data_IF_126677149589
#
_entry.id   IF_126677149589
#
_cell.length_a   1.000
_cell.length_b   1.000
_cell.length_c   1.000
_cell.angle_alpha   90.00
_cell.angle_beta   90.00
_cell.angle_gamma   90.00
#
_symmetry.space_group_name_H-M   'P 1'
#
loop_
_entity.id
_entity.type
_entity.pdbx_description
1 polymer ?
#
# COMPACT_ATOMS: atom_id res chain seq x y z
N UNK A 1 -43.25 9.93 6.56
CA UNK A 1 -43.67 9.61 7.59
C UNK A 1 -41.97 10.09 8.72
N UNK A 2 -42.27 11.43 8.98
CA UNK A 2 -41.24 11.54 10.15
C UNK A 2 -42.02 11.51 11.74
N UNK A 3 -41.35 10.21 12.40
CA UNK A 3 -42.01 10.37 13.93
C UNK A 3 -41.03 10.79 14.34
N UNK A 4 -41.55 12.16 15.17
CA UNK A 4 -40.78 12.90 16.06
C UNK A 4 -40.98 12.08 17.42
N UNK A 5 -39.87 12.18 18.31
CA UNK A 5 -39.14 12.31 19.24
C UNK A 5 -38.79 13.45 19.86
N UNK A 6 -39.21 13.61 20.87
CA UNK A 6 -39.22 15.68 21.35
C UNK A 6 -39.15 14.44 23.05
N UNK A 7 -38.11 14.69 23.65
CA UNK A 7 -37.69 14.70 24.94
C UNK A 7 -36.83 15.58 25.73
N UNK A 8 -37.73 17.01 26.11
CA UNK A 8 -36.69 17.53 26.96
C UNK A 8 -35.85 16.99 27.71
N UNK A 9 -34.46 17.74 27.94
CA UNK A 9 -33.37 17.58 28.55
C UNK A 9 -32.97 18.78 29.18
N UNK A 10 -33.27 19.54 30.13
CA UNK A 10 -32.64 20.49 30.97
C UNK A 10 -31.31 21.26 30.38
N UNK A 11 -31.29 22.47 30.22
CA UNK A 11 -29.97 23.32 30.28
C UNK A 11 -29.58 22.67 31.86
N UNK A 12 -28.29 23.49 31.04
CA UNK A 12 -26.60 22.99 31.86
C UNK A 12 -26.29 21.85 31.85
N UNK A 13 -25.36 21.47 31.07
CA UNK A 13 -24.23 20.85 31.10
C UNK A 13 -22.40 21.52 30.60
N UNK A 14 -21.47 21.13 31.73
CA UNK A 14 -20.63 22.86 31.89
C UNK A 14 -19.64 21.88 30.60
N UNK A 15 -18.72 22.69 30.69
CA UNK A 15 -18.00 22.63 28.74
C UNK A 15 -16.82 21.86 30.17
N UNK A 16 -16.92 20.29 29.31
CA UNK A 16 -15.92 19.33 29.27
C UNK A 16 -14.73 19.61 28.16
N UNK A 17 -13.81 20.26 28.46
CA UNK A 17 -12.95 20.13 27.96
C UNK A 17 -12.38 18.88 27.94
N UNK A 18 -12.01 18.25 26.99
CA UNK A 18 -11.10 16.84 27.13
C UNK A 18 -9.84 17.01 27.58
N UNK A 19 -9.54 16.96 28.37
CA UNK A 19 -8.33 17.07 29.28
C UNK A 19 -8.08 15.37 29.25
N UNK A 20 -6.92 14.94 28.78
CA UNK A 20 -6.21 13.88 29.43
C UNK A 20 -4.97 13.47 29.97
N UNK A 21 -4.56 13.16 31.14
CA UNK A 21 -3.52 13.22 31.48
C UNK A 21 -2.47 12.28 30.75
N UNK A 22 -1.27 13.11 30.73
CA UNK A 22 -0.10 12.49 30.06
C UNK A 22 1.09 12.38 31.11
N UNK A 23 1.67 11.36 31.37
CA UNK A 23 2.71 11.18 32.20
C UNK A 23 3.70 11.18 31.62
N UNK A 24 4.40 12.33 31.88
CA UNK A 24 6.32 12.07 31.05
C UNK A 24 7.23 11.94 32.29
N UNK A 25 7.86 10.76 32.30
CA UNK A 25 8.98 10.82 33.54
C UNK A 25 8.31 10.89 34.37
N UNK A 26 7.47 10.94 35.15
CA UNK A 26 6.72 10.68 36.66
C UNK A 26 6.21 11.95 37.01
N UNK A 27 6.13 12.90 36.22
CA UNK A 27 5.85 14.44 35.86
C UNK A 27 4.09 14.19 35.26
N UNK A 28 3.16 14.73 36.10
CA UNK A 28 1.71 15.03 35.75
C UNK A 28 1.54 16.65 34.77
N UNK A 29 1.67 16.07 33.65
CA UNK A 29 1.71 17.79 32.71
C UNK A 29 0.05 17.82 32.49
N UNK A 30 -0.48 18.80 33.00
CA UNK A 30 -1.99 19.38 32.84
C UNK A 30 -1.66 20.63 31.59
N UNK A 31 -2.67 20.30 30.48
CA UNK A 31 -3.49 21.59 29.94
C UNK A 31 -2.87 21.14 28.19
N UNK A 32 -3.72 20.87 27.43
CA UNK A 32 -3.41 20.92 25.86
C UNK A 32 -3.39 22.37 25.64
N UNK A 33 -2.13 23.22 25.90
CA UNK A 33 -1.11 23.82 24.98
C UNK A 33 -1.37 23.63 23.74
N UNK A 34 -2.27 23.98 23.06
CA UNK A 34 -1.95 23.46 21.61
C UNK A 34 -0.36 24.51 21.11
N UNK A 35 -0.52 25.28 21.39
CA UNK A 35 0.90 25.82 21.22
C UNK A 35 2.32 25.27 21.91
N UNK A 36 2.08 24.69 23.11
CA UNK A 36 3.16 24.03 23.86
C UNK A 36 3.34 22.08 23.11
N UNK A 37 2.44 21.61 22.92
CA UNK A 37 2.21 20.42 21.66
C UNK A 37 3.30 20.72 20.06
N UNK A 38 2.15 21.99 19.91
CA UNK A 38 3.52 22.63 18.59
C UNK A 38 4.87 22.75 18.34
N UNK A 39 5.10 23.61 19.95
CA UNK A 39 6.40 23.76 19.92
C UNK A 39 7.44 22.46 19.85
N UNK A 40 6.51 21.21 20.80
CA UNK A 40 7.26 19.98 21.22
C UNK A 40 7.59 19.30 19.92
N UNK A 41 6.24 19.00 19.15
CA UNK A 41 6.00 17.81 17.94
C UNK A 41 5.13 18.45 16.98
N UNK A 42 6.30 18.81 15.91
CA UNK A 42 5.81 19.63 14.24
C UNK A 42 5.02 18.39 13.76
N UNK A 43 3.96 18.31 13.46
CA UNK A 43 3.20 17.43 12.26
C UNK A 43 3.11 18.06 11.21
N UNK A 44 3.89 17.10 10.31
CA UNK A 44 3.13 17.99 8.70
C UNK A 44 2.38 16.96 7.89
N UNK A 45 1.10 16.82 7.37
CA UNK A 45 0.27 16.31 6.96
C UNK A 45 0.27 16.06 5.33
N UNK A 46 0.57 15.69 4.59
CA UNK A 46 0.09 15.50 2.87
C UNK A 46 -0.86 14.67 2.34
N UNK A 47 -2.09 15.22 2.17
CA UNK A 47 -3.24 14.54 1.95
C UNK A 47 -3.06 13.51 0.77
N UNK A 48 -4.04 12.20 0.15
CA UNK A 48 -3.47 12.28 -0.97
C UNK A 48 -4.24 12.47 -2.32
N UNK A 49 -5.16 13.63 -2.31
CA UNK A 49 -5.90 14.21 -3.32
C UNK A 49 -4.77 15.76 -3.27
N UNK A 50 -3.73 15.72 -4.34
CA UNK A 50 -2.82 16.76 -4.38
C UNK A 50 -3.98 17.65 -4.69
N UNK A 51 -4.37 19.07 -4.50
CA UNK A 51 -4.78 20.11 -5.30
C UNK A 51 -3.89 21.09 -5.48
N UNK A 52 -2.72 21.80 -6.46
CA UNK A 52 -1.77 22.15 -6.42
C UNK A 52 -2.14 23.66 -6.12
N UNK A 53 -3.23 24.21 -5.99
CA UNK A 53 -4.16 25.05 -5.50
C UNK A 53 -3.71 25.20 -4.01
N UNK A 54 -4.59 24.22 -3.10
CA UNK A 54 -4.60 24.17 -2.03
C UNK A 54 -3.03 24.03 -1.10
N UNK A 55 -2.48 22.70 -2.06
CA UNK A 55 -1.46 22.21 -1.13
C UNK A 55 -0.06 22.61 -1.34
N UNK A 56 0.46 23.75 -2.38
CA UNK A 56 1.40 23.90 -2.56
C UNK A 56 1.34 25.99 -3.04
N UNK A 57 0.12 26.12 -2.22
CA UNK A 57 0.30 27.80 -2.10
C UNK A 57 0.75 27.83 -0.12
N UNK A 58 1.81 28.88 -0.26
CA UNK A 58 2.68 29.25 0.96
C UNK A 58 1.71 29.89 2.07
N UNK A 59 0.26 29.81 2.05
CA UNK A 59 -0.37 29.66 3.03
C UNK A 59 0.10 29.29 4.59
N UNK A 60 -0.03 29.84 5.07
CA UNK A 60 0.51 29.37 7.08
C UNK A 60 -0.34 28.55 7.28
N UNK A 61 -1.00 27.57 6.69
CA UNK A 61 -1.78 26.48 7.19
C UNK A 61 -1.49 25.18 6.27
N UNK A 62 -0.98 25.31 5.44
CA UNK A 62 -0.57 24.33 4.60
C UNK A 62 0.81 23.45 5.05
N UNK A 63 0.86 22.47 4.63
CA UNK A 63 2.12 21.56 5.15
C UNK A 63 3.44 22.15 4.10
N UNK A 64 3.27 22.59 3.24
CA UNK A 64 4.36 23.28 2.19
C UNK A 64 4.85 24.71 2.92
N UNK A 65 3.31 25.61 3.08
CA UNK A 65 3.64 26.60 3.62
C UNK A 65 4.32 26.59 5.15
N UNK A 66 3.90 25.55 6.17
CA UNK A 66 4.68 25.76 6.94
C UNK A 66 6.46 25.02 7.01
N UNK A 67 6.53 24.34 5.92
CA UNK A 67 7.88 23.99 6.05
C UNK A 67 8.60 25.26 5.62
N UNK A 68 8.25 26.05 3.90
CA UNK A 68 9.12 27.20 3.64
C UNK A 68 9.11 27.86 4.34
N UNK A 69 7.89 28.38 5.52
CA UNK A 69 8.09 29.49 6.52
C UNK A 69 9.30 28.73 7.21
N UNK A 70 9.62 27.64 8.06
CA UNK A 70 10.66 27.23 8.97
C UNK A 70 11.94 27.77 7.75
N UNK A 71 11.99 27.20 6.37
CA UNK A 71 13.54 27.05 5.83
C UNK A 71 13.68 28.70 5.38
N UNK A 72 12.54 29.55 5.46
CA UNK A 72 12.66 31.25 5.34
C UNK A 72 13.06 32.15 7.05
N UNK A 73 12.53 31.62 8.24
CA UNK A 73 13.07 32.10 9.24
C UNK A 73 14.28 31.45 9.19
N UNK A 74 14.61 30.04 9.15
CA UNK A 74 15.88 29.54 9.55
C UNK A 74 17.02 30.25 8.63
N UNK A 75 16.71 31.29 7.71
CA UNK A 75 17.63 31.87 7.08
C UNK A 75 18.38 33.01 7.28
N UNK A 76 20.10 33.15 6.95
CA UNK A 76 20.86 33.93 7.19
C UNK A 76 20.32 34.92 6.57
N UNK A 77 19.78 34.97 5.73
CA UNK A 77 19.21 36.63 5.15
C UNK A 77 17.75 37.06 5.54
N UNK A 78 17.14 36.11 6.59
CA UNK A 78 15.81 36.55 7.11
C UNK A 78 15.85 38.52 7.59
N UNK A 79 17.11 38.35 8.02
CA UNK A 79 16.93 40.12 8.94
C UNK A 79 16.99 41.01 7.45
N UNK A 80 17.55 40.35 6.13
CA UNK A 80 17.70 41.29 5.31
C UNK A 80 16.20 41.81 3.94
N UNK A 81 15.60 40.14 4.34
CA UNK A 81 14.37 40.23 3.50
C UNK A 81 13.29 41.29 4.51
N UNK A 82 13.65 41.04 6.25
CA UNK A 82 12.37 42.22 6.55
C UNK A 82 12.95 43.71 6.50
N UNK A 83 14.43 43.88 6.35
CA UNK A 83 14.63 45.42 6.63
C UNK A 83 14.26 45.63 4.61
N UNK A 84 14.52 45.13 3.84
CA UNK A 84 13.54 45.20 2.58
C UNK A 84 12.15 45.43 2.24
N UNK A 85 11.54 44.68 3.04
CA UNK A 85 10.30 45.17 3.39
C UNK A 85 9.76 45.86 3.93
N UNK A 86 9.99 46.62 5.25
CA UNK A 86 10.11 48.04 5.67
C UNK A 86 10.30 49.10 4.33
N UNK A 87 11.37 48.70 3.69
CA UNK A 87 11.56 49.64 2.33
C UNK A 87 10.64 50.06 1.38
N UNK A 88 10.03 48.86 0.82
CA UNK A 88 8.61 48.60 0.28
C UNK A 88 7.61 49.02 1.09
N UNK A 89 7.12 48.78 2.61
CA UNK A 89 6.15 49.70 3.20
C UNK A 89 6.48 51.12 2.82
N UNK A 90 7.35 51.53 3.15
CA UNK A 90 7.38 52.65 2.84
C UNK A 90 7.56 53.75 1.54
N UNK A 91 8.05 53.35 1.03
CA UNK A 91 7.56 53.13 -0.46
C UNK A 91 5.71 53.27 -0.73
N UNK A 92 4.99 52.11 -0.35
CA UNK A 92 3.85 52.06 -0.33
C UNK A 92 2.90 53.48 0.20
N UNK A 93 3.39 53.73 1.62
CA UNK A 93 2.82 54.91 2.00
C UNK A 93 2.82 56.49 1.20
N UNK A 94 4.10 56.78 0.59
CA UNK A 94 4.31 57.70 -0.27
C UNK A 94 3.25 57.43 -1.44
N UNK A 95 2.85 56.16 -2.11
CA UNK A 95 1.87 55.82 -2.94
C UNK A 95 0.77 56.41 -2.42
N UNK A 96 0.47 55.87 -1.44
CA UNK A 96 -1.04 56.02 -0.95
C UNK A 96 -1.29 57.56 0.12
N UNK A 97 -0.22 58.80 0.37
CA UNK A 97 -0.17 59.89 0.92
C UNK A 97 -1.64 60.47 0.93
N UNK A 98 -2.33 60.39 -0.38
CA UNK A 98 -3.76 61.76 -0.67
C UNK A 98 -4.55 60.33 0.15
N UNK A 99 -4.67 58.98 -0.02
CA UNK A 99 -5.52 58.47 0.04
C UNK A 99 -5.45 58.56 1.26
N UNK A 100 -4.72 58.18 2.19
CA UNK A 100 -4.50 58.44 3.61
C UNK A 100 -5.13 59.39 4.71
N UNK A 101 -4.55 60.61 3.95
CA UNK A 101 -4.89 61.84 4.42
C UNK A 101 -6.47 62.66 4.13
N UNK A 102 -7.27 61.53 3.20
CA UNK A 102 -8.65 62.00 2.80
C UNK A 102 -9.51 60.87 4.04
N UNK A 103 -8.74 59.49 4.42
CA UNK A 103 -9.41 58.61 5.26
C UNK A 103 -9.23 59.03 6.57
N UNK A 104 -8.13 59.46 6.57
CA UNK A 104 -8.22 60.23 8.74
C UNK A 104 -8.87 61.25 8.68
N UNK A 105 -9.01 61.98 7.24
CA UNK A 105 -10.07 63.13 7.83
C UNK A 105 -11.33 62.68 8.67
N UNK A 106 -11.89 61.71 7.18
CA UNK A 106 -12.83 60.98 7.01
C UNK A 106 -12.92 60.30 9.10
N UNK A 107 -12.35 59.51 8.90
CA UNK A 107 -12.25 58.43 10.09
C UNK A 107 -12.70 59.80 11.45
N UNK A 108 -11.67 60.73 11.38
CA UNK A 108 -11.18 61.27 12.71
C UNK A 108 -13.04 62.24 12.89
N UNK A 109 -14.32 62.19 12.14
CA UNK A 109 -15.07 62.94 12.18
C UNK A 109 -15.88 62.19 13.14
N UNK A 110 -16.04 60.58 13.23
CA UNK A 110 -16.39 60.11 13.89
C UNK A 110 -15.94 59.07 15.02
N UNK A 111 -14.50 59.03 14.80
CA UNK A 111 -13.78 57.86 16.11
C UNK A 111 -12.58 58.85 16.31
N UNK A 112 -11.64 58.90 17.59
CA UNK A 112 -10.53 59.02 17.62
C UNK A 112 -9.37 58.20 16.84
N UNK A 113 -9.13 58.74 16.14
CA UNK A 113 -7.82 57.76 15.06
C UNK A 113 -6.63 58.90 14.51
N UNK A 114 -5.17 58.43 15.29
CA UNK A 114 -4.12 59.34 15.21
C UNK A 114 -3.54 59.15 14.16
N UNK A 115 -3.68 57.77 12.97
CA UNK A 115 -3.22 57.96 11.98
C UNK A 115 -3.43 56.63 11.24
N UNK A 116 -3.07 56.54 9.64
CA UNK A 116 -3.87 55.56 9.61
C UNK A 116 -2.38 54.83 8.46
N UNK A 117 -1.74 53.41 8.84
CA UNK A 117 -1.14 52.93 8.09
C UNK A 117 -1.35 52.08 7.02
N UNK A 118 -0.81 51.96 5.61
CA UNK A 118 -0.87 50.88 4.91
C UNK A 118 0.39 49.95 4.61
N UNK A 119 0.35 48.55 5.36
CA UNK A 119 1.01 47.25 5.64
C UNK A 119 0.75 46.37 4.18
N UNK A 120 1.55 45.99 4.03
CA UNK A 120 1.72 44.67 2.89
C UNK A 120 1.96 43.61 3.74
N UNK A 121 2.44 43.28 4.88
CA UNK A 121 1.95 42.61 5.90
C UNK A 121 2.48 42.96 7.33
N UNK A 122 1.77 42.04 7.94
CA UNK A 122 1.54 42.01 9.41
C UNK A 122 2.78 42.24 10.07
N UNK A 123 3.32 43.19 10.98
CA UNK A 123 4.20 43.62 11.48
C UNK A 123 5.84 43.32 10.97
N UNK A 124 5.44 44.01 9.49
CA UNK A 124 6.80 43.70 8.20
C UNK A 124 6.84 42.28 8.45
N UNK A 125 6.56 41.01 8.52
CA UNK A 125 7.08 39.74 9.24
C UNK A 125 7.08 39.15 7.55
N UNK A 126 8.34 38.78 6.99
CA UNK A 126 8.63 38.06 5.68
C UNK A 126 7.79 36.78 5.53
N UNK A 127 7.14 35.94 6.77
CA UNK A 127 6.88 34.94 6.69
C UNK A 127 5.28 34.70 6.15
N UNK A 128 4.75 35.93 6.00
CA UNK A 128 3.28 36.42 5.49
C UNK A 128 3.90 36.41 3.65
N UNK A 129 5.10 37.12 3.16
CA UNK A 129 4.91 37.04 1.99
C UNK A 129 5.33 35.38 1.05
N UNK A 130 5.16 34.88 1.54
CA UNK A 130 5.29 32.95 1.62
C UNK A 130 3.29 32.64 0.85
N UNK A 131 2.20 34.09 1.28
CA UNK A 131 1.04 33.50 0.36
C UNK A 131 1.12 33.58 -0.46
N UNK A 132 2.04 34.45 -1.27
CA UNK A 132 2.13 34.81 -2.39
C UNK A 132 3.75 34.31 -3.52
N UNK A 133 3.96 33.27 -2.75
CA UNK A 133 4.93 31.96 -3.24
C UNK A 133 4.58 31.33 -4.12
N UNK A 134 4.78 31.05 -5.63
CA UNK A 134 4.63 30.70 -6.59
C UNK A 134 5.66 30.16 -7.02
N UNK A 135 5.98 28.80 -7.48
CA UNK A 135 6.37 27.77 -8.30
C UNK A 135 6.62 28.24 -9.98
N UNK A 136 7.49 28.45 -10.41
CA UNK A 136 7.69 28.64 -12.03
C UNK A 136 9.04 27.00 -12.45
N UNK A 137 7.86 26.17 -13.39
CA UNK A 137 9.23 25.89 -13.97
C UNK A 137 9.82 25.98 -15.39
N UNK A 138 11.00 25.99 -15.74
CA UNK A 138 11.40 26.34 -17.09
C UNK A 138 12.08 24.91 -18.06
N UNK A 139 11.09 25.07 -19.02
CA UNK A 139 11.62 23.35 -19.78
C UNK A 139 11.30 24.34 -21.30
N UNK A 140 12.31 23.83 -22.24
CA UNK A 140 12.58 24.09 -23.43
C UNK A 140 12.43 25.79 -23.73
N UNK A 141 12.84 26.46 -22.32
CA UNK A 141 13.43 27.58 -22.83
C UNK A 141 11.97 28.53 -22.53
N UNK A 142 10.82 28.09 -22.14
CA UNK A 142 9.57 28.17 -21.93
C UNK A 142 9.56 28.17 -20.38
N UNK A 143 8.87 29.70 -19.23
CA UNK A 143 8.94 29.33 -18.26
C UNK A 143 7.47 29.52 -17.84
N UNK A 144 7.02 28.68 -17.36
CA UNK A 144 5.24 28.17 -16.91
C UNK A 144 5.28 28.17 -15.02
N UNK A 145 4.25 28.25 -14.87
CA UNK A 145 3.44 27.77 -13.67
C UNK A 145 4.00 26.57 -13.50
N UNK A 146 3.89 26.19 -12.32
CA UNK A 146 3.70 24.59 -12.06
C UNK A 146 2.26 23.91 -12.28
N UNK A 147 1.00 24.48 -12.50
CA UNK A 147 0.03 24.07 -12.17
C UNK A 147 -0.10 23.80 -13.82
N UNK A 148 0.60 24.34 -14.87
CA UNK A 148 0.49 23.96 -16.36
C UNK A 148 1.28 22.90 -16.51
N UNK A 149 2.20 22.18 -15.39
CA UNK A 149 3.43 21.58 -16.16
C UNK A 149 2.46 20.51 -16.41
N UNK A 150 2.44 19.12 -16.85
CA UNK A 150 2.47 17.60 -16.91
C UNK A 150 2.04 17.23 -15.59
N UNK A 151 1.59 16.46 -15.17
CA UNK A 151 1.31 15.64 -13.55
C UNK A 151 2.25 14.99 -12.80
N UNK A 152 3.57 14.80 -14.14
CA UNK A 152 4.62 13.99 -13.57
C UNK A 152 5.81 14.55 -13.65
N UNK A 153 6.05 15.96 -13.67
CA UNK A 153 6.42 17.16 -13.14
C UNK A 153 6.02 17.73 -12.29
N UNK A 154 5.12 17.72 -12.21
CA UNK A 154 4.37 18.40 -10.54
C UNK A 154 4.83 17.37 -9.72
N UNK A 155 4.59 16.56 -9.67
CA UNK A 155 4.83 15.03 -8.97
C UNK A 155 6.55 15.15 -8.42
N UNK A 156 7.27 15.36 -9.45
CA UNK A 156 8.58 15.27 -9.39
C UNK A 156 9.20 16.60 -8.28
N UNK A 157 8.75 17.68 -8.49
CA UNK A 157 8.90 18.74 -7.58
C UNK A 157 8.09 18.78 -5.99
N UNK A 158 7.09 17.98 -6.10
CA UNK A 158 6.28 17.55 -4.81
C UNK A 158 6.91 16.63 -4.32
N UNK A 159 8.02 15.36 -4.47
CA UNK A 159 8.82 14.58 -4.01
C UNK A 159 10.25 15.63 -4.13
N UNK A 160 10.80 16.22 -4.62
CA UNK A 160 11.93 17.33 -3.87
C UNK A 160 11.70 18.21 -2.97
N UNK A 161 10.03 18.37 -3.17
CA UNK A 161 9.83 19.68 -1.85
C UNK A 161 9.62 18.78 -0.47
N UNK A 162 9.03 17.55 -0.54
CA UNK A 162 8.62 16.39 0.42
C UNK A 162 10.30 16.01 1.08
N UNK A 163 11.09 15.51 0.11
CA UNK A 163 12.73 15.76 0.38
C UNK A 163 13.33 16.71 1.08
N UNK A 164 12.74 18.01 0.43
CA UNK A 164 13.67 19.03 1.38
C UNK A 164 12.96 19.77 2.83
N UNK A 165 11.64 18.79 2.59
CA UNK A 165 10.77 18.66 4.22
C UNK A 165 11.51 17.77 5.40
N UNK A 166 11.76 16.76 4.84
CA UNK A 166 12.38 15.48 5.29
C UNK A 166 13.55 15.56 5.84
N UNK A 167 14.55 16.49 5.04
CA UNK A 167 16.30 16.51 4.88
C UNK A 167 16.16 18.14 6.46
N UNK A 168 15.32 18.67 6.21
CA UNK A 168 15.44 19.93 6.65
C UNK A 168 15.53 19.66 8.24
N UNK A 169 16.28 19.96 8.98
CA UNK A 169 16.47 19.28 10.50
C UNK A 169 16.34 20.88 11.49
N UNK A 170 15.45 20.86 11.61
CA UNK A 170 15.14 21.71 12.56
C UNK A 170 15.30 21.37 14.05
N UNK A 171 15.35 21.70 15.38
CA UNK A 171 15.10 21.72 16.87
C UNK A 171 13.50 21.39 17.01
N UNK A 172 13.36 19.94 17.57
CA UNK A 172 12.53 19.88 18.12
C UNK A 172 12.02 18.07 17.76
N UNK A 173 11.02 17.50 17.57
CA UNK A 173 10.23 16.01 17.06
C UNK A 173 9.43 16.22 16.15
N UNK A 174 9.19 15.45 14.95
CA UNK A 174 8.60 15.80 14.04
C UNK A 174 7.84 14.32 13.65
N UNK A 175 6.57 14.54 12.74
CA UNK A 175 6.11 13.68 12.61
C UNK A 175 5.68 13.65 10.98
N UNK A 176 5.55 13.19 10.23
CA UNK A 176 5.47 13.74 8.71
C UNK A 176 4.36 12.32 8.29
N UNK A 177 3.10 12.83 7.53
CA UNK A 177 2.15 12.17 7.67
C UNK A 177 1.51 12.56 6.57
N UNK A 178 1.67 10.91 5.46
CA UNK A 178 1.68 11.32 4.07
C UNK A 178 0.41 10.23 3.17
N UNK A 179 -0.17 10.69 3.00
CA UNK A 179 -1.57 9.88 2.23
C UNK A 179 -0.90 9.59 0.76
N UNK A 180 -1.05 8.04 0.48
CA UNK A 180 -1.04 7.40 -0.53
C UNK A 180 0.65 8.55 -1.69
N UNK A 181 1.12 8.57 -0.78
CA UNK A 181 2.68 9.01 -1.60
C UNK A 181 2.57 8.28 -3.08
N UNK A 182 2.28 7.35 -3.58
CA UNK A 182 2.65 6.83 -4.95
C UNK A 182 1.87 7.35 -5.85
N UNK A 183 0.65 8.06 -5.46
CA UNK A 183 0.13 8.45 -6.55
C UNK A 183 0.22 9.85 -7.08
N UNK A 184 -0.06 9.33 -9.15
CA UNK A 184 0.35 10.01 -9.65
C UNK A 184 2.05 10.31 -10.54
N UNK A 185 2.96 8.87 -9.51
CA UNK A 185 4.43 8.42 -9.85
C UNK A 185 4.55 7.43 -10.38
N UNK A 186 5.22 7.74 -11.65
CA UNK A 186 6.13 6.32 -12.30
C UNK A 186 6.85 5.22 -11.39
N UNK A 187 6.44 3.92 -11.68
CA UNK A 187 6.58 3.00 -10.31
C UNK A 187 8.57 2.92 -10.12
N UNK A 188 9.28 3.75 -11.00
CA UNK A 188 10.75 3.97 -10.68
C UNK A 188 10.75 5.02 -9.44
N UNK A 189 9.72 6.24 -9.56
CA UNK A 189 9.89 7.30 -8.87
C UNK A 189 9.21 6.76 -7.22
N UNK A 190 7.88 6.00 -7.05
CA UNK A 190 7.55 5.17 -5.97
C UNK A 190 8.92 4.46 -5.02
N UNK A 191 9.68 3.57 -5.87
CA UNK A 191 10.82 2.56 -5.41
C UNK A 191 12.01 3.82 -4.73
N UNK A 192 12.08 5.10 -5.49
CA UNK A 192 13.03 6.17 -5.07
C UNK A 192 12.39 6.67 -3.78
N UNK A 193 11.42 7.08 -3.75
CA UNK A 193 10.34 7.63 -2.63
C UNK A 193 10.03 6.80 -1.31
N UNK A 194 10.09 5.52 -1.69
CA UNK A 194 9.96 4.22 -0.97
C UNK A 194 11.66 4.59 -0.15
N UNK A 195 13.18 4.18 -1.04
CA UNK A 195 14.42 4.83 -0.09
C UNK A 195 14.31 5.78 0.40
N UNK A 196 14.15 6.72 0.23
CA UNK A 196 13.94 8.37 0.71
C UNK A 196 13.68 8.19 1.74
N UNK A 197 12.04 7.72 2.00
CA UNK A 197 10.86 7.64 3.19
C UNK A 197 12.14 6.72 4.03
N UNK A 198 12.69 5.75 4.00
CA UNK A 198 13.46 5.16 4.78
C UNK A 198 14.59 5.38 5.99
N UNK A 199 15.44 6.32 4.68
CA UNK A 199 16.47 7.39 5.55
C UNK A 199 15.87 8.00 5.81
N UNK A 200 15.14 8.75 6.32
CA UNK A 200 14.75 10.03 7.13
C UNK A 200 14.92 10.00 8.76
N UNK A 201 14.02 8.61 8.91
CA UNK A 201 14.14 8.78 10.64
C UNK A 201 15.14 8.05 11.07
N UNK A 202 16.50 8.19 10.04
CA UNK A 202 18.03 8.19 10.89
C UNK A 202 18.54 9.17 11.69
N UNK A 203 17.75 10.26 12.03
CA UNK A 203 17.86 11.63 12.95
C UNK A 203 17.02 11.16 14.06
N UNK A 204 17.27 10.48 15.12
CA UNK A 204 16.27 10.30 16.31
C UNK A 204 14.95 11.39 16.71
N UNK A 205 14.76 12.00 16.22
CA UNK A 205 14.00 13.24 16.05
C UNK A 205 12.81 12.92 15.19
N UNK A 206 12.59 12.26 14.19
CA UNK A 206 11.97 12.37 13.11
C UNK A 206 10.95 10.64 12.85
N UNK A 207 9.79 10.81 12.64
CA UNK A 207 8.55 10.03 12.37
C UNK A 207 8.23 10.06 11.09
N UNK A 208 7.38 9.32 10.44
CA UNK A 208 6.69 9.08 9.24
C UNK A 208 5.86 7.95 9.24
N UNK A 209 4.61 8.64 8.82
CA UNK A 209 3.58 7.43 8.80
C UNK A 209 2.78 7.66 7.32
N UNK A 210 2.96 6.86 6.79
CA UNK A 210 1.66 6.34 5.46
C UNK A 210 0.99 5.65 5.04
N UNK A 211 -0.16 5.66 4.62
CA UNK A 211 -1.01 5.26 4.24
C UNK A 211 -0.40 5.02 2.78
N UNK A 212 -0.84 3.45 1.85
CA UNK A 212 -0.36 2.88 0.37
C UNK A 212 -1.43 1.98 0.17
N UNK A 213 -1.69 1.73 -0.91
CA UNK A 213 -2.19 0.79 -1.84
C UNK A 213 -1.06 0.19 -2.59
N UNK A 214 0.10 0.54 -2.92
CA UNK A 214 1.04 0.38 -3.75
C UNK A 214 2.30 -0.52 -3.31
N UNK A 215 1.74 -1.84 -3.55
CA UNK A 215 3.03 -3.16 -3.97
C UNK A 215 3.93 -2.77 -3.90
N UNK A 216 4.70 -1.76 -4.89
CA UNK A 216 6.02 -1.38 -5.01
C UNK A 216 6.59 -0.58 -3.85
N UNK A 217 5.71 0.04 -3.03
CA UNK A 217 5.67 0.89 -2.16
C UNK A 217 6.21 -0.25 -0.99
N UNK A 218 5.19 -0.66 -0.86
CA UNK A 218 5.23 -1.61 0.59
C UNK A 218 6.59 -2.61 0.93
N UNK A 219 7.26 -3.03 -0.68
CA UNK A 219 8.21 -4.14 -0.57
C UNK A 219 9.02 -2.96 -0.37
N UNK A 220 9.48 -2.12 -0.16
CA UNK A 220 10.78 -1.06 0.13
C UNK A 220 10.93 -1.20 2.03
N UNK A 221 9.91 -1.56 2.77
CA UNK A 221 9.62 -1.52 4.24
C UNK A 221 10.21 -2.59 4.93
N UNK A 222 10.00 -3.15 6.17
CA UNK A 222 10.07 -4.16 7.01
C UNK A 222 9.30 -4.47 7.97
N UNK A 223 9.24 -5.84 7.79
CA UNK A 223 7.71 -6.21 8.86
C UNK A 223 7.60 -5.29 9.85
N UNK A 224 8.33 -5.19 10.85
CA UNK A 224 8.09 -3.79 11.77
C UNK A 224 7.63 -2.89 10.94
N UNK A 225 7.70 -2.15 9.82
CA UNK A 225 7.44 -0.86 9.45
C UNK A 225 6.00 -1.38 8.73
N UNK A 226 5.40 -2.32 8.53
CA UNK A 226 4.11 -2.20 7.65
C UNK A 226 3.28 -2.74 9.34
N UNK A 227 2.22 -1.84 8.87
CA UNK A 227 0.56 -2.09 10.29
C UNK A 227 -0.35 -1.89 8.62
N UNK A 228 -0.76 -3.39 8.58
CA UNK A 228 -1.99 -3.93 8.23
C UNK A 228 -3.11 -3.58 8.87
N UNK A 229 -4.73 -2.90 8.18
CA UNK A 229 -5.56 -1.77 8.61
C UNK A 229 -6.95 -2.70 8.02
N UNK A 230 -7.12 -3.98 8.53
CA UNK A 230 -9.03 -4.04 8.51
C UNK A 230 -9.68 -3.86 8.54
N UNK A 231 -10.66 -4.48 8.01
CA UNK A 231 -12.34 -4.30 8.64
C UNK A 231 -12.73 -5.51 9.29
N UNK A 232 -13.18 -5.97 10.55
CA UNK A 232 -13.86 -7.12 10.35
C UNK A 232 -15.05 -7.31 10.99
N UNK A 233 -16.36 -7.60 10.86
CA UNK A 233 -17.49 -7.54 12.07
C UNK A 233 -17.52 -6.46 12.43
N UNK A 234 -17.40 -5.20 11.55
CA UNK A 234 -17.88 -3.90 11.75
C UNK A 234 -16.86 -2.97 12.54
N UNK A 235 -15.34 -3.82 12.89
CA UNK A 235 -14.38 -2.83 13.96
C UNK A 235 -13.32 -3.20 12.92
N UNK A 236 -12.28 -1.96 13.06
CA UNK A 236 -11.02 -2.14 12.75
C UNK A 236 -10.02 -2.74 13.26
N UNK A 237 -9.25 -3.95 12.54
CA UNK A 237 -8.00 -4.61 13.36
C UNK A 237 -7.08 -4.21 12.65
N UNK A 238 -6.20 -3.88 13.90
CA UNK A 238 -4.71 -3.81 13.43
C UNK A 238 -3.90 -4.59 13.25
N UNK A 239 -3.00 -4.90 12.46
CA UNK A 239 -1.89 -5.98 12.84
C UNK A 239 -0.45 -5.80 12.74
N UNK A 240 0.48 -5.14 13.05
CA UNK A 240 1.80 -4.86 12.92
C UNK A 240 2.73 -6.22 13.35
N UNK A 241 3.95 -6.75 13.24
CA UNK A 241 4.47 -7.75 13.71
C UNK A 241 6.35 -7.09 13.78
N UNK A 242 6.59 -7.28 14.96
CA UNK A 242 7.85 -6.98 15.20
C UNK A 242 9.17 -7.87 15.42
N UNK A 243 8.44 -9.36 15.25
CA UNK A 243 9.27 -10.49 15.67
C UNK A 243 10.00 -11.19 13.97
N UNK A 244 9.60 -11.38 13.31
CA UNK A 244 10.33 -11.56 11.95
C UNK A 244 11.61 -11.17 11.37
N UNK A 245 12.61 -11.64 11.51
CA UNK A 245 13.77 -10.63 10.99
C UNK A 245 14.26 -10.31 9.79
N UNK A 246 14.14 -9.12 9.85
CA UNK A 246 14.39 -8.23 9.02
C UNK A 246 15.52 -8.48 7.56
N UNK A 247 16.79 -9.15 7.73
CA UNK A 247 17.80 -9.57 6.98
C UNK A 247 16.74 -11.15 5.69
N UNK A 248 15.86 -11.66 6.70
CA UNK A 248 15.28 -12.23 5.83
C UNK A 248 13.78 -12.29 5.03
N UNK A 249 13.44 -10.88 5.53
CA UNK A 249 12.42 -10.46 4.71
C UNK A 249 12.35 -9.56 3.61
N UNK A 250 13.66 -9.09 3.77
CA UNK A 250 14.47 -8.18 2.34
C UNK A 250 14.80 -9.01 1.14
N UNK A 251 14.75 -10.23 1.51
CA UNK A 251 14.94 -11.05 0.59
C UNK A 251 14.36 -12.11 -0.14
N UNK A 252 12.88 -11.60 0.49
CA UNK A 252 11.94 -12.80 -0.03
C UNK A 252 10.57 -11.71 -0.60
N UNK A 253 10.24 -10.79 0.36
CA UNK A 253 8.93 -9.41 -0.13
C UNK A 253 9.83 -8.70 -1.03
N UNK A 254 9.42 -8.72 -2.40
CA UNK A 254 9.22 -8.39 -3.72
C UNK A 254 8.12 -7.99 -4.13
N UNK A 255 7.88 -6.73 -5.24
CA UNK A 255 6.76 -6.20 -5.71
C UNK A 255 5.71 -7.50 -6.16
N UNK A 256 6.19 -8.37 -6.62
CA UNK A 256 5.37 -9.08 -7.37
C UNK A 256 5.05 -10.10 -6.10
N UNK A 257 5.11 -10.37 -5.01
CA UNK A 257 4.61 -10.92 -3.85
C UNK A 257 4.18 -9.78 -2.36
N UNK A 258 3.93 -8.78 -2.86
CA UNK A 258 3.92 -8.04 -1.72
C UNK A 258 2.72 -7.92 -1.80
N UNK A 259 1.45 -8.23 -2.66
CA UNK A 259 0.09 -8.43 -3.14
C UNK A 259 0.01 -9.01 -1.74
N UNK A 260 0.38 -9.94 -0.76
CA UNK A 260 0.04 -10.78 0.47
C UNK A 260 -0.14 -9.91 1.60
N UNK A 261 -0.32 -8.68 1.30
CA UNK A 261 -0.50 -7.48 2.71
C UNK A 261 -2.10 -6.95 2.27
N UNK A 262 -2.25 -6.95 0.61
CA UNK A 262 -3.44 -6.55 0.44
C UNK A 262 -4.61 -7.74 -0.13
N UNK A 263 -3.94 -8.92 0.16
CA UNK A 263 -5.54 -9.66 -0.21
C UNK A 263 -5.99 -10.02 0.93
N UNK A 264 -7.18 -10.82 1.58
CA UNK A 264 -7.87 -11.06 2.05
C UNK A 264 -7.94 -12.76 2.80
N UNK A 265 -7.41 -13.28 1.65
CA UNK A 265 -6.48 -14.77 1.72
C UNK A 265 -5.49 -14.85 0.46
N UNK A 266 -4.71 -15.62 0.90
CA UNK A 266 -3.12 -15.94 -0.19
C UNK A 266 -3.36 -17.57 -0.51
N UNK A 267 -3.52 -18.38 -1.73
CA UNK A 267 -3.21 -18.94 -2.32
C UNK A 267 -1.66 -19.01 -2.82
N UNK A 268 -0.60 -20.19 -1.74
CA UNK A 268 0.73 -20.24 -2.31
C UNK A 268 0.47 -21.45 -3.35
N UNK A 269 1.21 -21.27 -4.43
CA UNK A 269 1.53 -22.41 -5.52
C UNK A 269 2.88 -22.67 -5.21
N UNK A 270 3.24 -23.91 -6.10
CA UNK A 270 4.57 -24.20 -6.03
C UNK A 270 5.52 -23.07 -7.08
N UNK A 271 4.92 -23.22 -8.42
CA UNK A 271 5.52 -23.08 -9.49
C UNK A 271 4.65 -21.75 -10.53
N UNK A 272 5.21 -21.36 -11.17
CA UNK A 272 4.61 -20.32 -12.27
C UNK A 272 3.30 -21.83 -13.07
N UNK A 273 3.79 -22.58 -13.14
CA UNK A 273 2.36 -23.39 -14.19
C UNK A 273 0.81 -23.21 -13.44
N UNK A 274 0.87 -23.41 -11.95
CA UNK A 274 -0.03 -23.48 -11.17
C UNK A 274 -0.36 -21.89 -10.90
N UNK A 275 0.23 -21.43 -11.10
CA UNK A 275 -0.14 -19.52 -11.18
C UNK A 275 -0.80 -19.24 -12.07
N UNK A 276 -0.28 -19.46 -13.42
CA UNK A 276 -0.84 -19.55 -14.43
C UNK A 276 -2.17 -20.10 -14.82
N UNK A 277 -2.19 -21.45 -14.72
CA UNK A 277 -3.56 -22.01 -14.59
C UNK A 277 -4.43 -21.18 -14.02
N UNK A 278 -4.32 -21.19 -12.63
CA UNK A 278 -5.32 -20.22 -11.62
C UNK A 278 -5.54 -18.78 -11.88
N UNK A 279 -4.69 -18.33 -12.45
CA UNK A 279 -5.09 -16.75 -12.49
C UNK A 279 -5.78 -16.88 -14.10
N UNK A 280 -6.29 -17.63 -15.10
CA UNK A 280 -6.81 -17.36 -16.35
C UNK A 280 -7.85 -18.73 -15.84
N UNK A 281 -7.88 -19.35 -15.39
CA UNK A 281 -8.85 -20.35 -15.30
C UNK A 281 -9.98 -20.07 -14.47
N UNK A 282 -9.72 -19.32 -13.28
CA UNK A 282 -11.01 -18.92 -12.22
C UNK A 282 -11.66 -17.64 -13.07
N UNK A 283 -11.09 -17.22 -14.05
CA UNK A 283 -12.18 -16.22 -14.69
C UNK A 283 -12.96 -17.22 -16.31
N UNK A 284 -13.10 -17.93 -16.30
CA UNK A 284 -13.44 -19.24 -17.31
C UNK A 284 -14.35 -19.93 -16.77
N UNK A 285 -14.49 -20.06 -15.00
CA UNK A 285 -15.25 -21.05 -14.60
C UNK A 285 -16.61 -20.84 -15.09
N UNK A 286 -17.48 -21.77 -15.43
CA UNK A 286 -18.79 -21.87 -15.79
C UNK A 286 -19.68 -21.44 -15.31
N UNK A 287 -20.79 -21.07 -15.66
CA UNK A 287 -22.08 -20.33 -14.80
C UNK A 287 -22.84 -21.42 -15.35
N UNK A 288 -23.50 -22.69 -14.72
CA UNK A 288 -24.81 -23.51 -15.00
C UNK A 288 -26.15 -22.44 -14.36
N UNK A 289 -26.89 -22.06 -15.61
CA UNK A 289 -27.98 -21.15 -15.42
C UNK A 289 -29.30 -22.07 -14.51
N UNK A 290 -28.89 -24.01 -14.41
CA UNK A 290 -29.94 -24.92 -13.60
C UNK A 290 -29.38 -24.53 -12.47
N UNK A 291 -28.10 -24.28 -12.08
CA UNK A 291 -27.57 -24.17 -10.32
C UNK A 291 -27.30 -23.31 -10.40
N UNK A 292 -28.01 -22.17 -9.64
CA UNK A 292 -28.26 -20.77 -9.06
C UNK A 292 -27.08 -20.70 -7.87
N UNK A 293 -26.28 -21.63 -7.76
CA UNK A 293 -25.00 -21.72 -6.84
C UNK A 293 -23.65 -22.05 -7.84
N UNK A 294 -23.67 -22.40 -8.90
CA UNK A 294 -22.56 -22.15 -9.92
C UNK A 294 -22.09 -20.66 -10.57
N UNK A 295 -21.65 -19.75 -9.27
CA UNK A 295 -21.50 -18.56 -9.85
C UNK A 295 -19.53 -18.53 -10.38
N UNK A 296 -19.56 -17.28 -11.15
CA UNK A 296 -18.44 -16.92 -11.43
C UNK A 296 -16.95 -16.87 -10.20
N UNK A 297 -16.56 -17.82 -10.44
CA UNK A 297 -15.63 -17.80 -9.56
C UNK A 297 -14.79 -16.68 -9.26
N UNK A 298 -14.06 -16.16 -9.85
CA UNK A 298 -13.21 -15.01 -10.11
C UNK A 298 -12.35 -14.69 -8.80
N UNK A 299 -11.38 -14.89 -8.49
CA UNK A 299 -10.83 -14.75 -7.49
C UNK A 299 -10.47 -13.33 -7.09
N UNK A 300 -10.00 -12.34 -7.76
CA UNK A 300 -10.22 -10.83 -7.82
C UNK A 300 -11.59 -10.62 -6.83
N UNK A 301 -12.57 -11.23 -7.16
CA UNK A 301 -13.86 -10.36 -6.54
C UNK A 301 -14.18 -10.83 -4.92
N UNK A 302 -12.93 -11.78 -4.71
CA UNK A 302 -13.02 -12.19 -3.04
C UNK A 302 -11.73 -11.90 -2.55
N UNK A 303 -11.02 -11.04 -3.25
CA UNK A 303 -9.38 -10.09 -2.81
C UNK A 303 -8.15 -11.72 -2.43
N UNK A 304 -9.07 -12.69 -3.24
CA UNK A 304 -7.89 -13.86 -2.91
C UNK A 304 -6.06 -13.82 -4.26
N UNK A 305 -5.90 -13.25 -3.42
CA UNK A 305 -3.68 -13.13 -4.37
C UNK A 305 -3.30 -14.65 -4.13
N UNK A 306 -2.74 -14.40 -5.52
CA UNK A 306 -1.67 -16.11 -5.93
C UNK A 306 -0.34 -15.63 -5.76
N UNK A 307 0.07 -16.64 -4.97
CA UNK A 307 1.85 -16.32 -4.94
C UNK A 307 2.62 -17.65 -5.25
N UNK A 308 3.36 -17.47 -5.88
CA UNK A 308 4.20 -18.93 -6.44
C UNK A 308 5.78 -18.34 -5.46
N UNK A 309 6.00 -19.99 -4.99
CA UNK A 309 6.85 -20.04 -3.95
C UNK A 309 8.15 -20.05 -4.50
N UNK A 310 8.09 -20.13 -5.86
CA UNK A 310 9.94 -20.33 -6.32
C UNK A 310 10.62 -21.56 -6.21
N UNK A 311 10.36 -21.99 -4.91
CA UNK A 311 11.31 -23.38 -4.29
C UNK A 311 9.76 -23.86 -2.75
N UNK A 312 9.50 -24.99 -3.05
CA UNK A 312 9.13 -25.37 -1.74
C UNK A 312 9.54 -24.77 -0.09
N UNK A 313 10.99 -24.53 -0.15
CA UNK A 313 11.60 -24.39 0.63
C UNK A 313 10.95 -22.86 1.37
N UNK A 314 10.64 -22.07 0.23
CA UNK A 314 9.90 -20.89 0.74
C UNK A 314 8.36 -20.96 1.28
N UNK A 315 7.92 -22.00 1.47
CA UNK A 315 6.69 -22.05 2.00
C UNK A 315 6.45 -21.63 3.39
N UNK A 316 7.49 -21.91 4.77
CA UNK A 316 7.03 -22.08 5.61
C UNK A 316 7.46 -20.55 6.00
N UNK A 317 8.39 -19.47 5.08
CA UNK A 317 8.50 -18.53 5.51
C UNK A 317 7.28 -17.32 5.20
N UNK A 318 6.58 -18.21 4.16
CA UNK A 318 5.19 -17.06 3.40
C UNK A 318 4.03 -17.26 4.85
N UNK A 319 3.93 -18.61 4.97
CA UNK A 319 3.11 -18.96 6.03
C UNK A 319 3.28 -18.05 7.68
N UNK A 320 4.49 -18.13 7.63
CA UNK A 320 5.66 -17.27 8.83
C UNK A 320 4.42 -16.13 8.92
N UNK A 321 4.76 -15.16 7.92
CA UNK A 321 4.38 -13.90 6.95
C UNK A 321 3.50 -14.25 7.22
N UNK A 322 2.19 -14.55 6.71
CA UNK A 322 0.49 -14.21 6.67
C UNK A 322 -0.15 -14.46 8.01
N UNK A 323 0.35 -15.22 8.71
CA UNK A 323 -0.09 -15.71 10.02
C UNK A 323 0.40 -14.16 10.70
N UNK A 324 1.47 -13.63 10.78
CA UNK A 324 1.66 -12.58 11.53
C UNK A 324 1.28 -11.41 11.74
N UNK A 325 0.36 -11.05 10.07
CA UNK A 325 -0.28 -10.40 9.10
C UNK A 325 -1.62 -10.67 9.64
N UNK A 326 -2.10 -11.73 9.98
CA UNK A 326 -3.37 -12.52 10.48
C UNK A 326 -3.83 -12.59 9.11
N UNK A 327 -3.55 -13.20 7.92
CA UNK A 327 -4.05 -13.40 6.56
C UNK A 327 -4.14 -14.97 6.36
N UNK A 328 -5.31 -15.07 5.79
CA UNK A 328 -5.61 -16.65 5.55
C UNK A 328 -5.02 -16.95 4.53
N UNK A 329 -4.75 -18.34 4.62
CA UNK A 329 -3.96 -18.92 3.58
C UNK A 329 -4.67 -20.46 3.43
N UNK A 330 -3.78 -20.66 2.04
CA UNK A 330 -3.92 -21.79 1.48
C UNK A 330 -2.48 -22.13 0.64
N UNK A 331 -2.48 -23.41 0.89
CA UNK A 331 -1.34 -24.09 0.18
C UNK A 331 -1.47 -25.22 -0.78
N UNK A 332 -1.25 -25.20 -2.28
CA UNK A 332 -1.02 -25.99 -3.33
C UNK A 332 0.47 -26.26 -3.52
N UNK A 333 1.19 -28.20 -2.78
CA UNK A 333 2.20 -28.60 -3.14
C UNK A 333 2.07 -29.82 -4.17
N UNK A 334 3.01 -30.15 -4.79
CA UNK A 334 3.00 -31.57 -5.48
C UNK A 334 3.31 -32.59 -4.73
N UNK A 335 3.55 -33.63 -4.13
CA UNK A 335 3.39 -35.11 -4.44
C UNK A 335 4.84 -35.16 -3.48
N UNK A 336 5.76 -34.68 -3.71
CA UNK A 336 7.11 -34.49 -3.87
C UNK A 336 7.39 -34.29 -2.35
N UNK A 337 6.64 -32.76 -2.25
CA UNK A 337 6.74 -32.13 -0.74
C UNK A 337 6.43 -33.30 0.42
N UNK A 338 5.84 -33.94 0.62
CA UNK A 338 5.64 -35.20 1.44
C UNK A 338 6.88 -35.26 2.06
N UNK A 339 8.17 -35.58 0.76
CA UNK A 339 9.35 -36.14 1.44
C UNK A 339 10.50 -35.10 1.29
N UNK A 340 10.17 -33.99 1.40
CA UNK A 340 11.29 -32.75 1.20
C UNK A 340 11.29 -32.42 3.02
N UNK A 341 12.25 -31.78 2.93
CA UNK A 341 12.89 -31.72 4.41
C UNK A 341 11.90 -30.17 5.19
N UNK A 342 11.47 -29.39 3.97
CA UNK A 342 10.61 -28.70 4.46
C UNK A 342 8.90 -28.75 4.35
N UNK A 343 8.62 -29.73 3.92
CA UNK A 343 7.35 -30.27 5.09
C UNK A 343 7.41 -30.87 6.28
N UNK A 344 9.04 -31.37 6.57
CA UNK A 344 8.93 -31.29 8.54
C UNK A 344 8.92 -30.59 9.28
N UNK A 345 9.61 -29.43 8.65
CA UNK A 345 9.86 -27.67 9.05
C UNK A 345 8.09 -27.49 9.20
N UNK A 346 7.98 -27.20 8.09
CA UNK A 346 6.38 -26.94 8.22
C UNK A 346 5.47 -27.09 9.14
N UNK A 347 5.37 -28.53 9.14
CA UNK A 347 4.81 -29.46 10.24
C UNK A 347 4.94 -28.99 11.40
N UNK A 348 6.16 -28.79 11.97
CA UNK A 348 6.51 -28.04 13.11
C UNK A 348 6.02 -26.86 13.23
N UNK A 349 5.96 -26.06 12.41
CA UNK A 349 5.71 -24.66 12.59
C UNK A 349 4.47 -24.34 12.76
N UNK A 350 3.21 -25.78 12.17
CA UNK A 350 1.86 -25.57 12.11
C UNK A 350 1.25 -26.15 13.02
N UNK A 351 2.17 -27.09 14.04
CA UNK A 351 1.96 -27.99 15.16
C UNK A 351 1.36 -29.35 14.95
N UNK A 352 1.69 -29.73 13.89
CA UNK A 352 1.50 -31.23 13.47
C UNK A 352 2.71 -32.24 13.36
N UNK A 353 2.49 -33.46 13.69
CA UNK A 353 3.33 -34.24 13.42
C UNK A 353 3.85 -34.88 12.57
N UNK A 354 5.19 -34.25 11.97
CA UNK A 354 4.99 -35.17 10.88
C UNK A 354 5.72 -37.02 10.85
N UNK A 355 5.34 -37.43 10.11
CA UNK A 355 5.42 -38.66 10.20
C UNK A 355 4.96 -39.73 8.77
N UNK A 356 6.17 -40.44 8.34
CA UNK A 356 6.25 -40.69 6.62
C UNK A 356 5.65 -42.39 6.66
N UNK A 357 5.08 -42.76 7.72
CA UNK A 357 4.76 -44.40 7.87
C UNK A 357 3.09 -43.97 8.06
N UNK A 358 2.33 -42.96 7.63
CA UNK A 358 1.01 -43.38 7.39
C UNK A 358 0.67 -41.85 6.42
N UNK A 359 1.43 -42.08 4.93
CA UNK A 359 0.83 -40.54 4.07
C UNK A 359 -0.45 -40.40 3.83
N UNK A 360 -1.31 -40.98 4.06
CA UNK A 360 -3.15 -40.68 4.25
C UNK A 360 -3.65 -40.11 5.11
N UNK A 361 -2.88 -40.31 6.30
CA UNK A 361 -2.85 -39.47 7.27
C UNK A 361 -2.46 -38.13 7.66
N UNK A 362 -1.18 -37.90 6.88
CA UNK A 362 -0.14 -36.86 7.08
C UNK A 362 -0.77 -36.14 5.95
N UNK A 363 -1.19 -36.83 5.02
CA UNK A 363 -2.13 -35.81 3.86
C UNK A 363 -3.61 -34.97 4.48
N UNK A 364 -4.47 -35.81 5.58
CA UNK A 364 -5.41 -35.17 5.86
C UNK A 364 -5.12 -34.41 6.99
N UNK A 365 -3.96 -34.22 7.55
CA UNK A 365 -3.39 -33.24 9.20
C UNK A 365 -2.85 -32.21 8.11
N UNK A 366 -2.52 -31.97 7.25
CA UNK A 366 -1.88 -30.84 6.34
C UNK A 366 -3.05 -30.01 5.48
N UNK A 367 -4.11 -31.05 5.23
CA UNK A 367 -5.75 -30.27 4.34
C UNK A 367 -6.35 -29.83 5.80
N UNK A 368 -6.19 -30.28 7.11
CA UNK A 368 -6.89 -29.53 8.22
C UNK A 368 -6.34 -28.29 8.91
N UNK A 369 -4.92 -28.02 8.07
CA UNK A 369 -3.87 -26.68 8.34
C UNK A 369 -3.96 -25.86 6.97
N UNK A 370 -4.86 -25.97 5.72
CA UNK A 370 -5.23 -25.46 4.84
C UNK A 370 -3.83 -25.48 4.30
N UNK A 371 -3.05 -26.86 3.84
CA UNK A 371 -2.04 -27.86 3.05
C UNK A 371 -2.70 -28.32 2.06
N UNK A 372 -3.19 -28.16 1.00
CA UNK A 372 -3.17 -29.24 -0.08
C UNK A 372 -2.28 -29.96 -0.95
N UNK A 373 -2.23 -31.44 -0.49
CA UNK A 373 -0.90 -32.00 -1.43
C UNK A 373 -1.46 -32.50 -2.49
N UNK A 374 -1.10 -32.23 -3.87
CA UNK A 374 -1.85 -33.08 -5.30
C UNK A 374 -0.80 -34.66 -4.74
N UNK A 375 -2.17 -35.34 -5.04
CA UNK A 375 -2.12 -36.80 -4.92
C UNK A 375 -1.57 -37.27 -5.86
N UNK A 376 -1.71 -37.20 -7.12
CA UNK A 376 -1.36 -37.17 -8.60
C UNK A 376 -0.10 -37.25 -9.06
N UNK A 377 0.40 -36.27 -8.30
CA UNK A 377 1.77 -35.99 -8.92
C UNK A 377 2.58 -34.53 -8.77
N UNK A 378 2.12 -34.04 -10.22
CA UNK A 378 2.59 -32.74 -10.00
C UNK A 378 1.21 -32.18 -10.69
N UNK A 379 1.27 -30.48 -11.02
CA UNK A 379 -0.43 -30.26 -11.48
C UNK A 379 -0.73 -30.75 -13.04
N UNK A 380 0.21 -30.96 -13.77
CA UNK A 380 0.34 -31.62 -14.89
C UNK A 380 -0.18 -32.89 -15.02
N UNK A 381 -0.48 -33.63 -14.03
CA UNK A 381 -0.84 -35.19 -13.79
C UNK A 381 -2.36 -34.91 -14.00
N UNK A 382 -3.21 -33.57 -13.45
CA UNK A 382 -4.54 -33.61 -13.67
C UNK A 382 -4.85 -33.66 -14.88
N UNK A 383 -4.17 -33.15 -16.20
CA UNK A 383 -4.85 -33.53 -17.75
C UNK A 383 -4.51 -34.94 -18.28
N UNK A 384 -5.48 -35.15 -18.62
CA UNK A 384 -5.68 -36.29 -19.47
C UNK A 384 -4.77 -36.61 -20.62
N UNK A 385 -4.42 -37.34 -21.18
CA UNK A 385 -3.49 -37.50 -22.22
C UNK A 385 -4.54 -36.99 -23.55
N UNK A 386 -5.57 -37.36 -23.86
CA UNK A 386 -6.77 -37.29 -24.63
C UNK A 386 -6.70 -35.40 -24.64
N UNK A 387 -6.62 -34.66 -23.44
CA UNK A 387 -6.74 -33.32 -23.31
C UNK A 387 -5.65 -32.42 -23.96
N UNK A 388 -4.32 -33.48 -23.30
CA UNK A 388 -3.31 -33.34 -23.52
C UNK A 388 -2.87 -33.26 -25.20
N UNK A 389 -3.30 -34.01 -26.34
CA UNK A 389 -3.42 -34.33 -26.99
C UNK A 389 -3.86 -32.96 -28.36
N UNK A 390 -5.29 -33.09 -27.76
CA UNK A 390 -6.33 -32.07 -28.54
C UNK A 390 -5.75 -29.98 -28.01
N UNK A 391 -4.96 -30.23 -26.65
CA UNK A 391 -4.32 -29.17 -26.84
C UNK A 391 -3.12 -28.47 -27.74
N UNK A 392 -1.76 -29.61 -27.13
CA UNK A 392 -0.70 -29.76 -28.46
C UNK A 392 -1.05 -29.78 -29.84
N UNK A 393 -1.41 -30.03 -30.43
CA UNK A 393 -1.99 -31.71 -31.07
C UNK A 393 -0.83 -32.37 -32.05
N UNK A 394 0.00 -32.90 -30.66
CA UNK A 394 0.67 -34.31 -30.80
C UNK A 394 -0.35 -35.31 -30.41
N UNK A 395 0.51 -36.89 -31.00
CA UNK A 395 -0.57 -37.83 -31.14
C UNK A 395 0.13 -38.64 -29.67
N UNK A 396 -0.96 -38.67 -29.18
CA UNK A 396 -0.79 -39.53 -28.14
C UNK A 396 0.05 -41.11 -27.66
N UNK A 397 0.96 -41.58 -28.67
CA UNK A 397 1.78 -42.33 -28.51
C UNK A 397 3.28 -41.72 -27.38
N UNK A 398 2.92 -40.37 -28.84
CA UNK A 398 4.23 -39.75 -28.36
C UNK A 398 4.27 -38.44 -26.95
N UNK A 399 3.26 -38.87 -26.71
CA UNK A 399 2.87 -38.25 -25.28
C UNK A 399 3.25 -38.76 -24.19
N UNK A 400 2.37 -40.11 -24.60
CA UNK A 400 3.55 -41.39 -24.00
C UNK A 400 4.67 -41.47 -23.72
N UNK A 401 5.24 -41.40 -24.85
CA UNK A 401 7.16 -41.59 -24.62
C UNK A 401 7.48 -40.51 -24.16
N UNK A 402 7.48 -39.14 -24.38
CA UNK A 402 7.67 -38.47 -23.43
C UNK A 402 7.41 -38.20 -21.58
N UNK A 403 6.02 -38.55 -21.33
CA UNK A 403 5.48 -38.53 -19.72
C UNK A 403 6.71 -39.94 -19.38
N UNK A 404 6.47 -41.10 -20.11
CA UNK A 404 7.50 -42.35 -19.69
C UNK A 404 9.04 -41.80 -20.05
N UNK A 405 9.71 -41.42 -20.43
CA UNK A 405 11.12 -40.20 -20.27
C UNK A 405 10.98 -39.67 -18.67
N UNK A 406 9.97 -39.19 -18.60
CA UNK A 406 10.03 -38.41 -17.11
C UNK A 406 9.00 -38.77 -16.35
N UNK A 407 9.27 -39.80 -15.61
CA UNK A 407 8.20 -40.84 -14.68
C UNK A 407 8.24 -40.22 -13.43
N UNK A 408 8.69 -39.26 -13.02
CA UNK A 408 8.31 -38.50 -12.03
C UNK A 408 8.43 -36.89 -12.52
N UNK A 409 8.45 -36.27 -12.89
CA UNK A 409 8.57 -35.03 -13.60
C UNK A 409 7.59 -34.88 -15.14
N UNK A 410 6.46 -34.83 -15.28
CA UNK A 410 5.45 -34.85 -15.94
C UNK A 410 5.85 -33.44 -16.66
N UNK A 411 5.96 -32.12 -16.13
CA UNK A 411 6.26 -30.80 -16.30
C UNK A 411 7.56 -30.83 -17.33
N UNK A 412 8.77 -31.71 -16.90
CA UNK A 412 9.41 -31.79 -18.34
C UNK A 412 8.79 -32.81 -19.53
N UNK A 413 8.01 -33.43 -19.57
CA UNK A 413 7.54 -33.80 -20.56
C UNK A 413 6.21 -33.06 -21.29
N UNK A 414 5.41 -31.87 -20.63
CA UNK A 414 5.02 -30.92 -20.82
C UNK A 414 6.01 -29.76 -21.72
N UNK A 415 6.70 -29.26 -21.18
CA UNK A 415 8.16 -28.62 -22.22
C UNK A 415 8.20 -29.55 -23.34
N UNK A 416 8.62 -30.46 -23.54
CA UNK A 416 8.69 -31.36 -24.94
C UNK A 416 7.35 -31.34 -25.64
N UNK A 417 6.41 -31.80 -25.32
CA UNK A 417 4.72 -31.55 -25.98
C UNK A 417 4.70 -30.51 -26.54
N UNK A 418 4.70 -29.15 -25.84
CA UNK A 418 4.25 -28.09 -25.86
C UNK A 418 5.19 -27.32 -26.87
N UNK A 419 6.84 -27.48 -26.61
CA UNK A 419 8.06 -27.24 -26.86
C UNK A 419 7.72 -25.56 -26.34
N UNK A 420 7.69 -25.38 -25.18
CA UNK A 420 7.11 -24.10 -24.91
C UNK A 420 7.79 -24.16 -23.12
N UNK A 421 8.19 -22.65 -22.07
CA UNK A 421 8.07 -22.98 -20.96
C UNK A 421 7.07 -23.65 -20.13
N UNK A 422 6.97 -23.37 -18.77
CA UNK A 422 5.98 -23.92 -17.54
C UNK A 422 4.92 -22.40 -17.89
N UNK A 423 5.47 -21.22 -18.02
CA UNK A 423 4.06 -20.32 -17.84
C UNK A 423 3.33 -20.59 -19.53
N UNK A 424 4.32 -20.67 -20.49
CA UNK A 424 3.54 -20.57 -21.88
C UNK A 424 2.41 -21.71 -21.91
N UNK A 425 2.63 -23.07 -22.00
CA UNK A 425 1.95 -23.98 -22.06
C UNK A 425 0.87 -24.11 -21.24
N UNK A 426 0.81 -23.52 -19.84
CA UNK A 426 0.04 -23.18 -18.78
C UNK A 426 -0.93 -21.90 -19.47
N UNK A 427 -1.05 -20.98 -19.93
CA UNK A 427 -1.85 -20.02 -20.77
C UNK A 427 -2.32 -20.79 -22.34
N UNK A 428 -1.57 -21.78 -23.15
CA UNK A 428 -2.03 -22.69 -24.07
C UNK A 428 -3.05 -23.32 -23.37
N UNK A 429 -2.98 -23.91 -22.32
CA UNK A 429 -3.95 -25.35 -21.64
C UNK A 429 -5.06 -24.06 -21.07
N UNK A 430 -5.16 -22.99 -20.71
CA UNK A 430 -6.16 -21.82 -20.40
C UNK A 430 -6.67 -21.51 -21.54
N UNK A 431 -6.06 -21.05 -22.52
CA UNK A 431 -6.39 -20.80 -23.44
C UNK A 431 -7.68 -21.77 -24.73
N UNK A 432 -7.55 -23.01 -24.63
CA UNK A 432 -8.04 -23.71 -25.25
C UNK A 432 -9.37 -23.91 -24.43
N UNK A 433 -9.33 -23.98 -23.40
CA UNK A 433 -10.86 -23.90 -22.28
C UNK A 433 -11.87 -22.97 -22.26
N UNK A 434 -11.04 -21.50 -22.38
CA UNK A 434 -11.39 -20.28 -22.84
C UNK A 434 -12.40 -20.23 -24.25
N UNK A 435 -11.34 -21.00 -25.16
CA UNK A 435 -12.22 -20.97 -26.69
C UNK A 435 -13.57 -21.81 -27.03
N UNK A 436 -12.43 -23.12 -26.15
CA UNK A 436 -14.20 -24.11 -25.91
C UNK A 436 -15.02 -24.62 -25.02
N UNK A 437 -16.04 -23.35 -25.10
CA UNK A 437 -17.06 -23.21 -23.95
C UNK A 437 -17.79 -24.10 -23.57
N UNK A 438 -17.80 -25.47 -24.51
CA UNK A 438 -18.17 -27.16 -24.35
C UNK A 438 -17.60 -27.90 -23.29
N UNK A 439 -16.15 -27.61 -22.70
CA UNK A 439 -15.38 -28.61 -21.86
C UNK A 439 -15.15 -27.60 -20.49
N UNK A 440 -15.21 -28.49 -19.84
CA UNK A 440 -14.61 -28.40 -18.63
C UNK A 440 -13.27 -28.69 -17.74
N UNK A 441 -12.76 -27.72 -17.44
CA UNK A 441 -11.59 -27.53 -17.16
C UNK A 441 -11.55 -29.07 -15.43
N UNK A 442 -10.59 -29.78 -15.70
CA UNK A 442 -10.34 -30.53 -14.59
C UNK A 442 -10.01 -30.12 -13.65
N UNK A 443 -9.57 -28.84 -13.50
CA UNK A 443 -9.48 -27.39 -12.18
C UNK A 443 -10.75 -26.46 -12.10
N UNK A 444 -11.63 -26.79 -12.84
CA UNK A 444 -13.09 -26.11 -12.72
C UNK A 444 -13.85 -26.60 -10.91
N UNK A 445 -13.95 -27.72 -10.36
CA UNK A 445 -14.23 -28.10 -9.15
C UNK A 445 -12.77 -27.52 -8.07
N UNK A 446 -12.15 -27.62 -8.22
CA UNK A 446 -11.06 -27.04 -7.26
C UNK A 446 -11.01 -25.69 -7.54
N UNK A 447 -11.25 -24.62 -8.12
CA UNK A 447 -11.25 -23.42 -8.30
C UNK A 447 -12.89 -22.70 -7.84
N UNK A 448 -13.39 -23.64 -7.79
CA UNK A 448 -14.69 -23.61 -6.53
C UNK A 448 -14.72 -23.97 -5.38
N UNK A 449 -14.14 -24.85 -5.20
CA UNK A 449 -13.73 -25.31 -3.72
C UNK A 449 -12.96 -23.94 -3.07
N UNK A 450 -12.10 -23.80 -3.69
CA UNK A 450 -11.05 -22.60 -3.34
C UNK A 450 -11.64 -21.24 -3.20
N UNK A 451 -12.26 -20.76 -4.50
CA UNK A 451 -13.23 -19.83 -4.40
C UNK A 451 -14.05 -19.69 -3.00
N UNK A 452 -15.15 -20.56 -2.58
CA UNK A 452 -15.90 -20.87 -1.85
C UNK A 452 -15.49 -21.04 -0.17
N UNK A 453 -13.79 -20.79 -0.22
CA UNK A 453 -13.80 -21.93 1.00
C UNK A 453 -13.51 -22.69 1.68
N UNK A 454 -13.74 -23.89 0.76
CA UNK A 454 -14.48 -25.21 0.95
C UNK A 454 -13.44 -26.06 0.80
N UNK A 455 -12.31 -26.19 1.62
CA UNK A 455 -10.75 -26.57 1.69
C UNK A 455 -11.08 -27.96 1.80
N UNK A 456 -12.11 -28.45 2.57
CA UNK A 456 -12.09 -30.10 2.94
C UNK A 456 -12.63 -30.87 2.11
N UNK A 457 -12.79 -30.17 0.93
CA UNK A 457 -13.88 -31.38 0.14
C UNK A 457 -13.13 -31.01 -1.07
N UNK A 458 -11.92 -30.62 -1.33
CA UNK A 458 -10.91 -30.74 -2.28
C UNK A 458 -10.26 -31.86 -2.48
N UNK A 459 -10.47 -32.55 -3.99
CA UNK A 459 -9.67 -33.80 -4.05
C UNK A 459 -8.48 -33.81 -5.44
N UNK A 460 -7.45 -34.04 -5.05
CA UNK A 460 -6.73 -33.53 -6.11
C UNK A 460 -5.30 -34.91 -5.91
#
# INVERSE_FOLDING_TARGET
>A
MRKSYEQSVSEESPKNQDVFEVKLWGFTVHRKKEETRRSIIKMLMVPAVRNYQDDLTASKWTPYGQLMKSVLEDSPNYQDIKDGLININNKIQEVFISEKAKLLSGAQTTSYVEDIDFQLTRDNNPSELLRNLEIYIKENGRIANIEYAGTGTQNAIIIGILELALKNRSSGFKIFVIEEPEVFIHPHGIRYLGSLIKNIPSDDNTQVLISTHSLSLVANFEPKEIIRVNKENGRTIIKQNSSISTTHFKRFIHQDNAEIFFSDRILFVEGSTEKQLFCNLDKVTKIDNNNPDSENCNFDRINLGIIKLDSVDAIVRYIKIAKSFDIDYLALVDKDFLNHFSCKTLCSEIGLTYQTTNIPQLIADLKSKNIIVNSRGEIEDIFTDQEIANISGENIAKINSFKLSHPNKTSKAFEKIFKAGKPEYAIKIADYYFQNNGIISPLDDIIRKIYKNDIGNISI
#
